data_IF_303082411506
#
_entry.id   IF_303082411506
#
_cell.length_a   1.000
_cell.length_b   1.000
_cell.length_c   1.000
_cell.angle_alpha   90.00
_cell.angle_beta   90.00
_cell.angle_gamma   90.00
#
_symmetry.space_group_name_H-M   'P 1'
#
loop_
_entity.id
_entity.type
_entity.pdbx_description
1 polymer ?
#
# COMPACT_ATOMS: atom_id res chain seq x y z
N UNK A 1 -40.44 16.21 50.37
CA UNK A 1 -39.63 17.72 50.41
C UNK A 1 -39.30 17.77 48.75
N UNK A 2 -39.07 19.46 48.30
CA UNK A 2 -40.12 20.02 48.10
C UNK A 2 -40.39 20.82 46.64
N UNK A 3 -41.89 21.19 46.29
CA UNK A 3 -42.18 22.36 45.47
C UNK A 3 -41.69 22.33 43.86
N UNK A 4 -42.17 22.60 42.90
CA UNK A 4 -42.55 22.95 41.61
C UNK A 4 -43.09 24.05 41.66
N UNK A 5 -42.43 25.38 41.99
CA UNK A 5 -43.06 26.74 41.92
C UNK A 5 -43.52 27.20 40.24
N UNK A 6 -44.19 27.29 40.13
CA UNK A 6 -45.03 27.86 38.91
C UNK A 6 -44.23 29.06 38.38
N UNK A 7 -44.29 29.66 37.24
CA UNK A 7 -45.12 30.76 36.72
C UNK A 7 -44.71 31.04 35.29
N UNK A 8 -46.43 31.19 34.69
CA UNK A 8 -47.19 31.69 33.59
C UNK A 8 -46.45 33.05 33.80
N UNK A 9 -45.84 33.49 32.49
CA UNK A 9 -46.47 34.90 31.57
C UNK A 9 -45.72 34.69 30.16
N UNK A 10 -46.46 35.13 29.17
CA UNK A 10 -47.66 35.86 28.36
C UNK A 10 -47.36 36.49 27.53
N UNK A 11 -48.04 36.27 26.23
CA UNK A 11 -48.91 37.22 25.32
C UNK A 11 -48.16 38.06 24.60
N UNK A 12 -48.32 37.81 23.24
CA UNK A 12 -48.46 39.12 21.91
C UNK A 12 -47.58 40.08 21.24
N UNK A 13 -47.06 39.77 20.13
CA UNK A 13 -48.05 40.59 19.15
C UNK A 13 -47.08 40.15 17.80
N UNK A 14 -48.37 40.29 16.94
CA UNK A 14 -48.19 40.51 15.57
C UNK A 14 -47.60 41.47 15.02
N UNK A 15 -46.86 42.20 14.48
CA UNK A 15 -46.30 42.97 13.06
C UNK A 15 -46.43 42.44 12.32
N UNK A 16 -46.88 42.53 11.20
CA UNK A 16 -47.31 42.40 10.19
C UNK A 16 -46.79 44.23 9.30
N UNK A 17 -45.99 43.86 8.19
CA UNK A 17 -45.77 44.58 7.00
C UNK A 17 -44.66 44.80 6.03
N UNK A 18 -44.80 44.93 4.91
CA UNK A 18 -43.80 45.07 3.61
C UNK A 18 -42.73 44.55 2.86
N UNK A 19 -42.55 43.81 2.04
CA UNK A 19 -41.74 44.08 1.07
C UNK A 19 -40.75 44.78 0.78
N UNK A 20 -39.67 44.34 0.39
CA UNK A 20 -38.53 44.38 -1.09
C UNK A 20 -37.96 43.13 -1.22
N UNK A 21 -37.19 43.56 -2.57
CA UNK A 21 -36.98 41.76 -3.09
C UNK A 21 -35.49 42.35 -3.18
N UNK A 22 -34.36 42.17 -1.94
CA UNK A 22 -33.31 41.57 -1.83
C UNK A 22 -32.31 40.77 -3.16
N UNK A 23 -31.88 41.54 -4.26
CA UNK A 23 -31.14 41.00 -5.30
C UNK A 23 -30.33 39.87 -4.80
N UNK A 24 -30.49 39.03 -5.06
CA UNK A 24 -29.62 37.14 -4.97
C UNK A 24 -28.12 37.99 -6.16
N UNK A 25 -27.35 37.92 -4.81
CA UNK A 25 -26.05 37.30 -5.13
C UNK A 25 -25.63 36.39 -4.52
N UNK A 26 -26.08 35.01 -4.56
CA UNK A 26 -25.25 34.07 -4.29
C UNK A 26 -23.79 33.83 -4.48
N UNK A 27 -22.63 34.12 -4.74
CA UNK A 27 -21.84 33.40 -4.38
C UNK A 27 -21.51 31.90 -4.58
N UNK A 28 -21.77 31.22 -5.62
CA UNK A 28 -21.74 29.53 -5.60
C UNK A 28 -20.18 29.53 -4.70
N UNK A 29 -20.40 29.53 -3.61
CA UNK A 29 -18.99 28.69 -2.97
C UNK A 29 -19.33 27.55 -3.54
N UNK A 30 -18.66 27.09 -4.76
CA UNK A 30 -17.94 25.60 -4.86
C UNK A 30 -17.20 25.08 -4.22
N UNK A 31 -16.74 23.92 -3.13
CA UNK A 31 -15.88 23.84 -2.28
C UNK A 31 -14.70 23.23 -3.13
N UNK A 32 -13.67 24.56 -3.58
CA UNK A 32 -12.31 23.94 -4.17
C UNK A 32 -12.36 22.43 -3.34
N UNK A 33 -11.75 21.45 -4.42
CA UNK A 33 -11.13 19.79 -3.57
C UNK A 33 -9.27 20.63 -2.94
N UNK A 34 -9.85 20.55 -1.37
CA UNK A 34 -8.32 20.69 -1.05
C UNK A 34 -7.18 19.85 -2.17
N UNK A 35 -6.27 20.62 -2.26
CA UNK A 35 -4.60 19.91 -2.72
C UNK A 35 -5.06 18.36 -1.86
N UNK A 36 -5.36 17.19 -1.61
CA UNK A 36 -5.06 16.08 -1.64
C UNK A 36 -3.49 15.71 -2.46
N UNK A 37 -2.55 16.17 -1.80
CA UNK A 37 -1.37 15.64 -2.34
C UNK A 37 -1.30 14.03 -2.84
N UNK A 38 -1.66 14.08 -4.36
CA UNK A 38 -1.45 12.60 -5.02
C UNK A 38 0.21 12.49 -4.68
N UNK A 39 0.40 11.81 -3.49
CA UNK A 39 1.89 11.38 -3.75
C UNK A 39 1.92 10.21 -4.66
N UNK A 40 1.73 11.09 -6.29
CA UNK A 40 2.84 10.23 -7.20
C UNK A 40 3.78 10.58 -6.32
N UNK A 41 5.07 9.27 -6.62
CA UNK A 41 6.12 9.28 -6.83
C UNK A 41 7.28 10.05 -7.26
N UNK A 42 8.41 11.02 -7.20
CA UNK A 42 8.54 11.70 -8.34
C UNK A 42 9.27 10.95 -10.03
N UNK A 43 8.95 10.99 -10.67
CA UNK A 43 9.13 10.49 -12.17
C UNK A 43 10.39 9.46 -12.19
N UNK A 44 11.74 10.72 -11.65
CA UNK A 44 12.72 10.07 -11.45
C UNK A 44 12.94 8.97 -10.50
N UNK A 45 12.36 9.02 -9.22
CA UNK A 45 12.17 8.28 -8.27
C UNK A 45 10.94 7.10 -8.96
N UNK A 46 10.64 6.55 -9.97
CA UNK A 46 10.03 5.69 -10.01
C UNK A 46 10.76 5.34 -11.12
N UNK A 47 11.05 6.09 -12.02
CA UNK A 47 12.01 5.77 -13.37
C UNK A 47 12.96 4.27 -12.41
N UNK A 48 13.77 5.06 -12.03
CA UNK A 48 15.09 4.62 -11.25
C UNK A 48 14.33 2.91 -10.22
N UNK A 49 13.36 3.10 -9.50
CA UNK A 49 12.98 1.52 -9.05
C UNK A 49 12.54 0.55 -10.03
N UNK A 50 11.39 1.52 -11.34
CA UNK A 50 11.48 -0.03 -12.19
C UNK A 50 12.66 -0.33 -12.91
N UNK A 51 13.65 0.44 -13.35
CA UNK A 51 14.88 0.01 -13.86
C UNK A 51 15.20 -1.25 -12.49
N UNK A 52 15.48 -1.43 -11.52
CA UNK A 52 15.48 -2.08 -10.16
C UNK A 52 15.04 -3.43 -10.53
N UNK A 53 13.45 -3.39 -10.37
CA UNK A 53 12.42 -4.75 -10.81
C UNK A 53 12.70 -4.88 -12.19
N UNK A 54 13.41 -4.70 -13.47
CA UNK A 54 13.57 -4.98 -14.65
C UNK A 54 14.61 -5.69 -14.55
N UNK A 55 16.07 -5.11 -13.53
CA UNK A 55 17.63 -5.93 -13.70
C UNK A 55 17.38 -7.45 -12.75
N UNK A 56 16.29 -6.95 -11.49
CA UNK A 56 16.00 -8.21 -10.30
C UNK A 56 15.38 -9.52 -11.28
N UNK A 57 14.28 -9.21 -11.67
CA UNK A 57 13.76 -10.16 -12.93
C UNK A 57 14.33 -10.95 -14.05
N UNK A 58 14.79 -10.13 -14.12
CA UNK A 58 15.66 -10.39 -15.62
C UNK A 58 14.39 -10.08 -16.58
N UNK A 59 13.86 -9.06 -17.11
CA UNK A 59 13.04 -8.69 -17.88
C UNK A 59 12.82 -7.37 -18.59
N UNK A 60 12.58 -7.14 -19.89
CA UNK A 60 12.51 -5.85 -20.35
C UNK A 60 11.83 -5.03 -19.95
N UNK A 61 13.23 -3.35 -19.45
CA UNK A 61 11.94 -2.84 -18.84
C UNK A 61 10.64 -2.13 -19.62
N UNK A 62 10.10 -2.55 -20.62
CA UNK A 62 9.56 -2.09 -21.52
C UNK A 62 7.95 -3.23 -20.95
N UNK A 63 8.34 -4.41 -20.12
CA UNK A 63 7.66 -5.22 -19.74
C UNK A 63 7.09 -4.50 -18.25
N UNK A 64 8.04 -3.70 -17.60
CA UNK A 64 7.44 -2.76 -16.32
C UNK A 64 6.73 -1.62 -16.63
N UNK A 65 6.72 -1.12 -17.91
CA UNK A 65 5.93 -0.10 -18.14
C UNK A 65 4.32 -0.53 -18.72
N UNK A 66 4.29 -2.02 -19.39
CA UNK A 66 3.24 -2.72 -19.82
C UNK A 66 2.00 -2.96 -18.35
N UNK A 67 2.64 -3.45 -17.37
CA UNK A 67 2.29 -3.93 -16.36
C UNK A 67 1.81 -2.53 -15.42
N UNK A 68 2.71 -1.42 -15.62
CA UNK A 68 2.43 -0.28 -14.68
C UNK A 68 0.90 0.51 -15.60
N UNK A 69 0.83 0.68 -16.99
CA UNK A 69 0.02 0.78 -17.85
C UNK A 69 -1.47 0.19 -17.68
N UNK A 70 -1.78 -1.07 -16.88
CA UNK A 70 -2.23 -1.66 -16.43
C UNK A 70 -2.83 -1.11 -15.26
N UNK A 71 -2.29 0.03 -14.89
CA UNK A 71 -3.12 0.46 -13.48
C UNK A 71 -2.56 -0.78 -12.16
N UNK A 72 -1.40 -1.24 -12.36
CA UNK A 72 -0.87 -2.14 -11.12
C UNK A 72 0.16 -1.08 -10.47
N UNK A 73 -0.47 -0.89 -8.85
CA UNK A 73 0.42 -0.29 -8.06
C UNK A 73 2.12 -0.13 -8.46
N UNK A 74 2.67 0.20 -8.17
CA UNK A 74 4.47 0.03 -8.63
C UNK A 74 4.54 -0.91 -7.75
N UNK A 75 4.52 -0.96 -6.58
CA UNK A 75 5.30 -1.89 -5.03
C UNK A 75 4.60 -2.85 -5.58
N UNK A 76 3.20 -3.34 -6.09
CA UNK A 76 2.99 -4.21 -6.74
C UNK A 76 3.16 -5.15 -7.94
N UNK A 77 4.26 -4.19 -8.82
CA UNK A 77 4.69 -5.28 -10.20
C UNK A 77 5.59 -6.37 -9.74
N UNK A 78 6.20 -5.86 -8.71
CA UNK A 78 7.28 -7.18 -8.25
C UNK A 78 6.78 -8.41 -7.95
N UNK A 79 5.53 -7.99 -7.52
CA UNK A 79 4.66 -9.30 -6.76
C UNK A 79 4.03 -10.21 -8.24
N UNK A 80 4.05 -9.31 -9.38
CA UNK A 80 3.20 -10.04 -10.67
C UNK A 80 4.36 -10.97 -10.93
N UNK A 81 5.65 -10.40 -11.42
CA UNK A 81 6.63 -11.03 -12.16
C UNK A 81 7.21 -12.63 -10.93
N UNK A 82 7.36 -11.90 -9.40
CA UNK A 82 7.54 -13.24 -8.52
C UNK A 82 6.73 -14.01 -8.53
N UNK A 83 5.40 -14.14 -8.94
CA UNK A 83 4.33 -15.30 -8.88
C UNK A 83 4.10 -15.56 -10.47
N UNK A 84 4.73 -14.86 -11.40
CA UNK A 84 5.17 -15.19 -12.67
C UNK A 84 6.32 -16.27 -13.06
N UNK A 85 7.24 -15.87 -12.50
CA UNK A 85 8.49 -16.92 -12.37
C UNK A 85 7.95 -18.15 -11.20
N UNK A 86 7.75 -17.89 -10.48
CA UNK A 86 7.15 -19.48 -9.13
C UNK A 86 6.49 -20.17 -10.02
N UNK A 87 5.49 -19.49 -10.16
CA UNK A 87 3.95 -20.27 -10.68
C UNK A 87 4.41 -20.86 -12.19
N UNK A 88 5.63 -20.19 -12.87
CA UNK A 88 5.84 -20.69 -13.91
C UNK A 88 4.99 -20.62 -15.61
N UNK A 89 3.99 -19.31 -14.88
CA UNK A 89 2.84 -18.41 -15.66
C UNK A 89 3.32 -17.15 -16.29
N UNK A 90 2.80 -16.47 -17.42
CA UNK A 90 3.11 -15.22 -17.63
C UNK A 90 2.48 -14.21 -16.06
N UNK A 91 3.13 -12.79 -15.96
CA UNK A 91 2.68 -11.77 -15.40
C UNK A 91 1.38 -11.37 -15.90
N UNK A 92 0.58 -11.06 -16.51
CA UNK A 92 -0.27 -10.70 -17.39
C UNK A 92 -1.77 -11.51 -16.91
N UNK A 93 -1.34 -13.31 -16.45
CA UNK A 93 -2.06 -13.95 -15.99
C UNK A 93 -2.14 -13.88 -14.66
N UNK A 94 -1.19 -13.38 -13.67
CA UNK A 94 -1.43 -13.16 -12.23
C UNK A 94 -2.20 -11.91 -12.04
N UNK A 95 -2.09 -10.88 -13.03
CA UNK A 95 -2.28 -9.63 -12.79
C UNK A 95 -4.22 -9.68 -13.37
N UNK A 96 -4.46 -11.13 -14.46
CA UNK A 96 -5.77 -11.19 -14.68
C UNK A 96 -6.63 -11.55 -13.33
N UNK A 97 -6.09 -12.15 -12.73
CA UNK A 97 -6.93 -12.75 -11.48
C UNK A 97 -6.85 -11.88 -10.56
N UNK A 98 -5.47 -11.18 -10.43
CA UNK A 98 -5.70 -9.78 -9.30
C UNK A 98 -6.86 -8.88 -9.79
N UNK A 99 -6.91 -8.09 -10.92
CA UNK A 99 -8.25 -7.54 -11.64
C UNK A 99 -9.62 -8.14 -11.27
N UNK A 100 -9.66 -9.35 -10.95
CA UNK A 100 -11.12 -9.41 -10.75
C UNK A 100 -11.12 -9.65 -9.10
N UNK A 101 -10.20 -8.94 -8.59
CA UNK A 101 -10.22 -8.79 -6.95
C UNK A 101 -9.79 -9.83 -6.02
N UNK A 102 -9.22 -10.92 -6.45
CA UNK A 102 -8.10 -11.84 -5.27
C UNK A 102 -7.10 -10.53 -5.04
N UNK A 103 -6.80 -11.15 -3.87
CA UNK A 103 -5.45 -10.27 -3.56
C UNK A 103 -4.36 -11.40 -3.51
N UNK A 104 -2.94 -10.69 -3.78
CA UNK A 104 -2.13 -11.16 -3.80
C UNK A 104 -1.71 -12.84 -2.95
N UNK A 105 -2.66 -12.75 -1.23
CA UNK A 105 -2.34 -13.76 -0.94
C UNK A 105 -2.94 -14.65 -1.13
N UNK A 106 -4.40 -14.68 -1.88
CA UNK A 106 -4.95 -15.80 -2.44
C UNK A 106 -4.24 -16.02 -3.48
N UNK A 107 -3.58 -15.56 -4.37
CA UNK A 107 -3.31 -15.81 -5.41
C UNK A 107 -1.92 -16.24 -5.22
N UNK A 108 -1.05 -16.57 -4.28
CA UNK A 108 0.05 -17.13 -3.96
C UNK A 108 -0.78 -18.03 -3.29
N UNK A 109 -1.89 -18.12 -2.59
CA UNK A 109 -2.40 -19.57 -1.99
C UNK A 109 -2.77 -20.43 -3.28
N UNK A 110 -3.76 -19.77 -4.20
CA UNK A 110 -3.96 -20.59 -5.80
C UNK A 110 -2.87 -21.30 -6.47
N UNK A 111 -1.95 -20.63 -6.71
CA UNK A 111 -0.53 -21.30 -7.10
C UNK A 111 0.27 -22.08 -6.29
N UNK A 112 0.00 -22.70 -4.80
CA UNK A 112 0.78 -23.31 -3.41
C UNK A 112 2.26 -22.81 -3.59
N UNK A 113 2.08 -21.51 -3.30
CA UNK A 113 3.44 -20.67 -3.52
C UNK A 113 3.05 -19.99 -2.00
N UNK A 114 4.13 -20.70 -0.87
CA UNK A 114 4.46 -20.32 0.28
C UNK A 114 5.57 -19.08 1.23
N UNK A 115 5.49 -19.28 2.45
CA UNK A 115 6.48 -18.28 3.32
C UNK A 115 7.85 -18.79 2.70
N UNK A 116 7.99 -20.15 2.80
CA UNK A 116 8.90 -21.22 2.06
C UNK A 116 9.58 -20.18 1.25
N UNK A 117 8.77 -19.93 0.28
CA UNK A 117 9.31 -19.72 -1.27
C UNK A 117 9.81 -17.96 -1.13
N UNK A 118 9.35 -17.22 -0.24
CA UNK A 118 9.35 -15.96 -0.21
C UNK A 118 10.52 -15.30 1.43
N UNK A 119 10.48 -16.27 2.24
CA UNK A 119 11.96 -16.34 3.21
C UNK A 119 12.56 -15.94 2.95
N UNK A 120 13.39 -14.20 3.77
CA UNK A 120 14.80 -13.93 3.80
C UNK A 120 15.43 -14.25 4.83
N UNK A 121 16.94 -15.02 4.79
CA UNK A 121 17.16 -14.64 6.36
C UNK A 121 17.75 -13.47 6.97
N UNK A 122 17.08 -13.02 7.78
CA UNK A 122 17.58 -12.10 8.59
C UNK A 122 18.43 -12.40 9.25
N UNK A 123 19.64 -11.63 9.57
CA UNK A 123 20.60 -11.53 10.74
C UNK A 123 20.27 -11.38 12.42
N UNK A 124 20.49 -12.29 12.78
CA UNK A 124 20.18 -11.92 14.65
C UNK A 124 19.80 -11.16 15.27
N UNK A 125 18.53 -10.46 15.40
CA UNK A 125 18.53 -9.24 16.36
C UNK A 125 18.19 -7.99 15.41
N UNK A 126 18.08 -8.43 14.13
CA UNK A 126 17.26 -7.29 13.27
C UNK A 126 16.14 -7.28 12.98
N UNK A 127 15.66 -6.02 13.25
CA UNK A 127 14.16 -5.63 13.34
C UNK A 127 13.45 -6.15 11.81
N UNK A 128 12.18 -7.37 11.86
CA UNK A 128 12.07 -7.30 10.36
C UNK A 128 10.79 -6.30 10.04
N UNK A 129 10.54 -5.40 10.39
CA UNK A 129 10.01 -4.25 9.76
C UNK A 129 8.80 -4.84 9.70
N UNK A 130 7.97 -4.16 8.61
CA UNK A 130 6.71 -5.24 7.99
C UNK A 130 6.41 -6.64 8.24
N UNK A 131 7.50 -7.21 8.03
CA UNK A 131 7.35 -8.46 8.33
C UNK A 131 7.17 -9.15 9.86
N UNK A 132 7.26 -8.13 10.76
CA UNK A 132 7.25 -8.78 12.04
C UNK A 132 6.76 -9.69 12.71
N UNK A 133 5.18 -9.61 12.14
CA UNK A 133 4.80 -10.82 12.48
C UNK A 133 5.12 -12.07 11.96
N UNK A 134 5.10 -11.89 10.49
CA UNK A 134 5.78 -13.47 10.15
C UNK A 134 6.76 -14.23 10.91
N UNK A 135 8.03 -13.16 10.88
CA UNK A 135 9.13 -13.50 11.30
C UNK A 135 8.80 -14.20 12.76
N UNK A 136 7.71 -13.78 13.86
CA UNK A 136 7.78 -13.92 14.76
C UNK A 136 6.77 -15.56 15.17
N UNK A 137 5.80 -15.81 13.62
CA UNK A 137 5.50 -16.80 13.73
C UNK A 137 6.20 -18.21 13.35
N UNK A 138 7.00 -17.98 12.58
CA UNK A 138 8.29 -18.83 11.76
C UNK A 138 9.35 -18.94 12.96
N UNK A 139 9.50 -18.49 13.69
CA UNK A 139 10.60 -18.66 14.56
C UNK A 139 9.92 -19.50 15.98
N UNK A 140 8.69 -19.36 15.68
CA UNK A 140 7.62 -20.77 16.33
C UNK A 140 7.35 -22.08 15.94
N UNK A 141 7.57 -21.84 14.36
CA UNK A 141 6.90 -22.94 13.74
C UNK A 141 8.10 -23.73 12.89
N UNK A 142 8.11 -25.20 12.93
CA UNK A 142 9.27 -25.87 12.45
C UNK A 142 8.97 -25.77 10.93
N UNK A 143 10.16 -25.53 10.36
CA UNK A 143 10.40 -25.79 9.17
C UNK A 143 9.21 -26.31 8.07
N UNK A 144 9.00 -27.34 8.23
CA UNK A 144 8.12 -28.44 7.69
C UNK A 144 6.73 -27.87 7.68
N UNK A 145 6.61 -26.64 8.98
CA UNK A 145 4.78 -26.52 8.91
C UNK A 145 5.17 -25.11 8.44
N UNK A 146 5.99 -24.46 7.54
CA UNK A 146 6.05 -23.04 7.25
C UNK A 146 5.09 -22.64 6.02
N UNK A 147 4.58 -23.80 5.01
CA UNK A 147 3.70 -23.65 4.57
C UNK A 147 2.23 -23.39 4.94
N UNK A 148 2.31 -23.69 6.28
CA UNK A 148 0.65 -23.80 6.86
C UNK A 148 0.56 -21.77 7.54
N UNK A 149 1.82 -20.95 7.02
CA UNK A 149 1.85 -19.74 7.70
C UNK A 149 1.05 -18.99 6.76
N UNK A 150 -0.06 -18.13 7.66
CA UNK A 150 -0.57 -17.16 6.85
C UNK A 150 -0.03 -16.09 6.25
N UNK A 151 -0.25 -15.76 4.92
CA UNK A 151 0.70 -14.12 4.43
C UNK A 151 -0.39 -13.38 4.57
N UNK A 152 -0.66 -11.77 4.75
CA UNK A 152 -1.73 -10.73 4.25
C UNK A 152 -1.22 -10.51 2.99
N UNK A 153 -1.84 -10.12 1.70
CA UNK A 153 -1.15 -9.16 1.10
C UNK A 153 -0.57 -8.13 1.06
N UNK A 154 -0.43 -7.19 2.18
CA UNK A 154 0.68 -6.71 2.55
C UNK A 154 2.24 -6.38 2.48
N UNK A 155 1.78 -8.23 3.43
CA UNK A 155 3.13 -8.95 3.83
C UNK A 155 3.81 -9.45 2.60
N UNK A 156 2.84 -10.09 1.65
CA UNK A 156 3.66 -10.31 0.66
C UNK A 156 4.04 -9.56 -0.75
N UNK A 157 3.51 -8.33 -0.73
CA UNK A 157 4.27 -7.17 -1.37
C UNK A 157 5.64 -6.71 -0.56
N UNK A 158 5.45 -6.56 1.04
CA UNK A 158 6.23 -6.38 1.78
C UNK A 158 7.74 -7.54 1.48
N UNK A 159 7.49 -8.34 1.36
CA UNK A 159 8.54 -9.65 1.10
C UNK A 159 8.85 -9.82 -0.36
N UNK A 160 8.42 -9.34 -1.46
CA UNK A 160 8.97 -9.49 -2.45
C UNK A 160 10.01 -8.29 -2.55
N UNK A 161 9.57 -7.04 -2.20
CA UNK A 161 10.08 -5.69 -2.55
C UNK A 161 11.21 -5.68 -1.51
N UNK A 162 11.01 -5.92 -0.25
CA UNK A 162 12.34 -6.08 0.88
C UNK A 162 13.14 -7.17 -0.29
N UNK A 163 12.72 -8.40 -0.67
CA UNK A 163 13.72 -9.32 -1.27
C UNK A 163 14.80 -8.15 -2.49
N UNK A 164 13.93 -7.50 -3.75
CA UNK A 164 14.09 -6.91 -4.37
C UNK A 164 15.42 -5.96 -3.99
N UNK A 165 15.26 -5.29 -3.18
CA UNK A 165 16.23 -4.37 -2.54
C UNK A 165 17.45 -5.10 -1.82
N UNK A 166 16.86 -6.24 -1.18
CA UNK A 166 18.14 -6.90 -1.09
C UNK A 166 19.14 -7.65 -1.77
N UNK A 167 18.58 -8.24 -3.60
CA UNK A 167 18.98 -8.23 -4.60
C UNK A 167 19.83 -6.87 -4.76
N UNK A 168 19.18 -5.65 -5.08
CA UNK A 168 20.03 -4.85 -5.59
C UNK A 168 20.66 -4.42 -4.76
N UNK A 169 21.33 -3.77 -3.82
CA UNK A 169 21.46 -3.19 -2.77
C UNK A 169 22.98 -4.00 -2.08
N UNK A 170 23.66 -3.27 -2.22
CA UNK A 170 25.22 -4.10 -1.15
C UNK A 170 25.29 -4.26 0.04
N UNK A 171 24.08 -3.63 0.88
CA UNK A 171 24.18 -3.48 2.11
C UNK A 171 23.13 -2.26 3.07
N UNK A 172 21.81 -2.10 2.29
CA UNK A 172 20.95 -1.37 2.66
C UNK A 172 19.34 -1.97 3.27
N UNK A 173 19.97 -3.34 3.30
CA UNK A 173 18.77 -4.13 3.39
C UNK A 173 17.71 -3.68 5.09
N UNK A 174 18.81 -3.63 5.83
CA UNK A 174 18.33 -3.50 7.56
C UNK A 174 17.46 -2.24 7.26
N UNK A 175 18.20 -1.12 6.60
CA UNK A 175 17.63 0.49 6.46
C UNK A 175 16.07 0.24 6.02
N UNK A 176 16.05 -0.92 4.84
CA UNK A 176 14.86 -0.92 4.00
C UNK A 176 13.49 -1.93 4.70
N UNK A 177 14.20 -2.53 5.90
CA UNK A 177 13.41 -3.31 6.76
C UNK A 177 12.85 -2.53 7.69
N UNK A 178 13.80 -1.25 8.63
CA UNK A 178 13.17 -0.49 9.53
C UNK A 178 12.50 0.57 8.68
N UNK A 179 12.37 1.19 7.55
CA UNK A 179 11.59 1.89 7.29
C UNK A 179 9.97 1.37 6.19
N UNK A 180 10.21 0.34 6.41
CA UNK A 180 8.84 -0.62 6.08
C UNK A 180 7.87 -0.62 7.26
N UNK A 181 8.71 -0.85 8.51
CA UNK A 181 7.84 -0.63 9.44
C UNK A 181 6.52 0.60 9.26
N UNK A 182 6.74 1.65 8.97
CA UNK A 182 6.29 2.67 8.54
C UNK A 182 4.66 3.11 7.00
N UNK A 183 4.26 3.81 6.77
CA UNK A 183 3.32 3.58 5.90
C UNK A 183 3.83 4.65 4.37
N UNK A 184 5.28 4.20 4.41
CA UNK A 184 5.94 4.02 3.00
C UNK A 184 5.97 3.49 1.97
N UNK A 185 5.85 3.61 0.99
CA UNK A 185 5.69 2.61 -0.23
C UNK A 185 7.00 2.61 -0.76
N UNK A 186 7.05 1.41 -1.44
CA UNK A 186 8.86 0.34 -1.37
C UNK A 186 9.36 1.35 -2.26
N UNK A 187 8.43 2.12 -3.59
CA UNK A 187 9.44 2.92 -3.96
C UNK A 187 9.95 4.34 -3.36
N UNK A 188 9.08 4.84 -2.22
CA UNK A 188 9.79 6.34 -1.61
C UNK A 188 10.99 5.62 -0.88
N UNK A 189 10.89 4.43 -0.25
CA UNK A 189 11.99 3.73 0.88
C UNK A 189 13.27 3.30 -0.57
N UNK A 190 12.68 3.27 -1.59
CA UNK A 190 14.14 2.91 -2.10
C UNK A 190 14.11 3.95 -2.68
N UNK A 191 14.17 5.25 -2.95
CA UNK A 191 14.11 6.92 -3.53
C UNK A 191 15.23 7.19 -1.78
N UNK A 192 15.36 6.89 -0.79
CA UNK A 192 15.44 7.45 0.59
C UNK A 192 16.79 6.58 0.38
N UNK A 193 16.99 5.17 0.48
CA UNK A 193 18.32 3.88 -0.11
C UNK A 193 19.19 4.77 -0.88
N UNK A 194 18.78 4.93 -2.22
CA UNK A 194 19.69 5.92 -3.23
C UNK A 194 20.25 7.09 -2.82
N UNK A 195 19.70 7.75 -2.10
CA UNK A 195 19.99 9.37 -1.91
C UNK A 195 19.43 10.52 -2.21
N UNK A 196 17.99 10.07 -2.96
CA UNK A 196 17.18 10.64 -3.73
C UNK A 196 15.58 11.30 -3.05
N UNK A 197 15.88 10.86 -1.72
CA UNK A 197 14.44 11.59 -0.91
C UNK A 197 14.74 13.04 -0.23
#
# INVERSE_FOLDING_TARGET
MPTLTRVRVGRRCALNRRRLPAAGLALLFLPQPAPGQEHGADPIVLDGYFQAVAEFFDVPRAEIDILHDWNLPPDEIPVALFVAERAGVSAEAAVAIWREGVDWSGILERYGIGVESLHLPLPQGTAAGALARVYSELEGTPVKDWEEVELTADEVVAFVNLRLIAGVSGGEFEEALLLSAGDMSFVEIYAILLGLG
#
